data_IF_502911678196
#
_entry.id   IF_502911678196
#
_cell.length_a   1.000
_cell.length_b   1.000
_cell.length_c   1.000
_cell.angle_alpha   90.00
_cell.angle_beta   90.00
_cell.angle_gamma   90.00
#
_symmetry.space_group_name_H-M   'P 1'
#
loop_
_entity.id
_entity.type
_entity.pdbx_description
1 polymer ?
#
# COMPACT_ATOMS: atom_id res chain seq x y z
N UNK A 1 22.15 21.03 33.81
CA UNK A 1 21.57 19.51 32.89
C UNK A 1 21.29 20.43 31.50
N UNK A 2 22.40 20.52 30.80
CA UNK A 2 22.34 20.65 29.46
C UNK A 2 21.28 20.06 28.35
N UNK A 3 20.12 20.80 28.34
CA UNK A 3 19.20 20.17 26.64
C UNK A 3 20.30 20.55 25.37
N UNK A 4 21.47 19.18 25.55
CA UNK A 4 21.72 19.48 24.06
C UNK A 4 21.04 19.74 22.88
N UNK A 5 20.73 20.91 22.04
CA UNK A 5 20.31 21.28 20.83
C UNK A 5 21.08 19.99 20.27
N UNK A 6 20.16 19.50 19.75
CA UNK A 6 20.00 19.05 18.58
C UNK A 6 19.72 19.38 17.19
N UNK A 7 20.41 20.70 16.83
CA UNK A 7 20.45 21.40 15.89
C UNK A 7 21.62 20.92 14.68
N UNK A 8 21.52 19.87 13.87
CA UNK A 8 22.52 19.38 13.29
C UNK A 8 21.94 18.32 12.10
N UNK A 9 21.29 18.92 11.15
CA UNK A 9 21.81 18.57 9.85
C UNK A 9 20.94 19.51 8.68
N UNK A 10 21.01 20.64 8.27
CA UNK A 10 21.63 20.98 7.08
C UNK A 10 22.76 21.93 6.62
N UNK A 11 23.91 21.48 6.22
CA UNK A 11 24.75 21.16 5.74
C UNK A 11 24.56 21.28 4.01
N UNK A 12 24.03 22.25 3.50
CA UNK A 12 24.03 22.46 1.97
C UNK A 12 24.25 20.35 1.18
N UNK A 13 23.29 19.85 0.59
CA UNK A 13 23.71 18.52 0.53
C UNK A 13 24.72 18.50 -0.43
N UNK A 14 25.75 17.50 -0.88
CA UNK A 14 26.91 17.59 -1.70
C UNK A 14 26.46 17.45 -3.12
N UNK A 15 27.18 18.46 -4.05
CA UNK A 15 26.47 18.97 -4.93
C UNK A 15 26.60 17.60 -5.98
N UNK A 16 26.68 16.44 -5.66
CA UNK A 16 26.55 15.24 -6.73
C UNK A 16 24.84 14.61 -6.61
N UNK A 17 24.16 15.12 -4.90
CA UNK A 17 22.88 14.70 -4.49
C UNK A 17 22.35 16.26 -4.83
N UNK A 18 23.10 17.17 -4.83
CA UNK A 18 21.73 18.41 -5.29
C UNK A 18 21.54 18.20 -6.41
N UNK A 19 22.86 17.96 -7.49
CA UNK A 19 22.07 18.02 -9.31
C UNK A 19 21.06 16.60 -9.34
N UNK A 20 21.00 15.42 -8.79
CA UNK A 20 20.62 14.08 -8.58
C UNK A 20 19.16 14.58 -8.44
N UNK A 21 18.79 15.16 -7.22
CA UNK A 21 17.69 15.91 -6.95
C UNK A 21 16.75 16.86 -7.90
N UNK A 22 17.77 17.75 -8.24
CA UNK A 22 17.18 18.53 -8.70
C UNK A 22 16.64 18.24 -10.27
N UNK A 23 17.85 16.98 -10.82
CA UNK A 23 17.43 16.09 -12.05
C UNK A 23 16.06 15.48 -11.72
N UNK A 24 15.82 14.73 -10.84
CA UNK A 24 14.58 14.21 -10.39
C UNK A 24 13.56 15.08 -10.54
N UNK A 25 13.57 16.15 -9.41
CA UNK A 25 12.29 17.12 -9.67
C UNK A 25 12.03 18.05 -11.02
N UNK A 26 12.86 18.19 -11.45
CA UNK A 26 13.35 18.92 -12.80
C UNK A 26 12.11 17.82 -13.58
N UNK A 27 12.48 16.73 -13.73
CA UNK A 27 11.77 15.89 -14.79
C UNK A 27 10.09 15.83 -14.36
N UNK A 28 10.26 15.80 -12.83
CA UNK A 28 8.93 15.66 -12.57
C UNK A 28 7.95 16.97 -12.58
N UNK A 29 8.47 18.09 -12.68
CA UNK A 29 7.89 19.09 -13.02
C UNK A 29 7.40 19.39 -14.66
N UNK A 30 8.69 19.04 -15.60
CA UNK A 30 8.35 19.27 -17.18
C UNK A 30 7.36 17.72 -17.52
N UNK A 31 7.09 16.89 -16.97
CA UNK A 31 6.77 15.50 -17.28
C UNK A 31 5.30 15.06 -16.73
N UNK A 32 5.31 15.69 -15.35
CA UNK A 32 4.34 15.36 -14.79
C UNK A 32 3.90 14.34 -13.49
N UNK A 33 4.93 13.23 -14.28
CA UNK A 33 5.54 11.74 -13.76
C UNK A 33 6.88 11.22 -13.23
N UNK A 34 6.81 10.90 -12.01
CA UNK A 34 8.29 10.52 -11.75
C UNK A 34 9.19 9.35 -12.52
N UNK A 35 10.54 10.44 -12.96
CA UNK A 35 11.36 9.31 -13.76
C UNK A 35 11.59 8.05 -12.95
N UNK A 36 12.31 7.09 -14.22
CA UNK A 36 13.24 6.12 -14.05
C UNK A 36 14.69 6.68 -14.25
N UNK A 37 15.32 5.63 -12.92
CA UNK A 37 16.87 5.38 -13.43
C UNK A 37 17.24 5.39 -14.62
N UNK A 38 16.93 4.67 -15.91
CA UNK A 38 17.16 4.86 -16.82
C UNK A 38 16.75 6.12 -17.86
N UNK A 39 15.83 6.39 -17.49
CA UNK A 39 15.51 7.99 -17.56
C UNK A 39 16.74 9.35 -17.33
N UNK A 40 17.17 8.92 -16.31
CA UNK A 40 17.94 10.09 -15.41
C UNK A 40 19.98 9.67 -15.99
N UNK A 41 20.01 8.04 -15.44
CA UNK A 41 20.96 7.65 -15.42
C UNK A 41 21.88 7.87 -16.99
N UNK A 42 21.75 7.60 -18.41
CA UNK A 42 22.34 8.29 -19.16
C UNK A 42 22.80 9.74 -19.16
N UNK A 43 21.77 10.41 -19.36
CA UNK A 43 22.08 12.18 -19.50
C UNK A 43 22.55 12.50 -18.26
N UNK A 44 22.62 12.17 -17.00
CA UNK A 44 23.69 12.72 -15.92
C UNK A 44 25.15 11.72 -16.14
N UNK A 45 25.28 10.85 -16.44
CA UNK A 45 26.57 10.51 -17.24
C UNK A 45 27.49 10.96 -17.83
N UNK A 46 26.45 11.21 -18.82
CA UNK A 46 27.05 12.19 -19.93
C UNK A 46 27.04 13.61 -19.94
N UNK A 47 26.33 14.58 -19.32
CA UNK A 47 26.36 15.61 -18.94
C UNK A 47 27.29 16.12 -17.72
N UNK A 48 27.47 16.21 -16.45
CA UNK A 48 27.43 15.95 -15.40
C UNK A 48 28.55 14.66 -15.22
N UNK A 49 28.82 13.96 -15.87
CA UNK A 49 29.94 12.91 -15.28
C UNK A 49 29.61 11.93 -14.11
N UNK A 50 28.25 12.36 -13.64
CA UNK A 50 27.72 11.66 -12.53
C UNK A 50 27.23 10.10 -12.61
N UNK A 51 28.30 8.93 -11.54
CA UNK A 51 27.39 8.11 -11.34
C UNK A 51 25.90 7.95 -10.59
N UNK A 52 24.88 7.59 -11.47
CA UNK A 52 24.08 7.96 -10.33
C UNK A 52 23.25 6.86 -9.51
N UNK A 53 23.96 5.98 -9.97
CA UNK A 53 23.64 4.53 -9.00
C UNK A 53 24.78 4.56 -7.80
N UNK A 54 25.76 4.84 -8.12
CA UNK A 54 26.64 5.39 -6.62
C UNK A 54 26.03 6.18 -6.14
N UNK A 55 25.39 7.79 -6.55
CA UNK A 55 24.97 8.57 -5.83
C UNK A 55 23.42 8.26 -5.01
N UNK A 56 22.85 7.67 -6.01
CA UNK A 56 21.83 7.25 -5.10
C UNK A 56 21.44 6.04 -4.03
N UNK A 57 22.79 5.49 -3.35
CA UNK A 57 23.00 4.86 -2.18
C UNK A 57 23.25 5.80 -1.11
N UNK A 58 23.61 6.97 -1.40
CA UNK A 58 23.90 8.12 -0.18
C UNK A 58 22.65 8.73 0.12
N UNK A 59 21.67 8.64 -0.70
CA UNK A 59 20.89 9.18 -0.36
C UNK A 59 19.72 8.94 0.42
N UNK A 60 19.74 9.67 1.43
CA UNK A 60 18.72 9.22 2.31
C UNK A 60 16.87 8.66 2.48
N UNK A 61 16.31 7.55 2.74
CA UNK A 61 15.08 6.97 2.67
C UNK A 61 14.15 8.17 2.90
N UNK A 62 14.29 9.08 3.57
CA UNK A 62 13.65 10.10 3.96
C UNK A 62 13.47 11.25 3.10
N UNK A 63 14.35 11.31 2.27
CA UNK A 63 14.47 12.05 0.95
C UNK A 63 13.95 11.82 -0.28
N UNK A 64 14.67 10.44 -0.74
CA UNK A 64 14.28 9.78 -1.90
C UNK A 64 13.45 8.84 -1.35
N UNK A 65 12.38 8.02 -1.61
CA UNK A 65 11.80 6.78 -1.58
C UNK A 65 12.68 5.57 -1.79
N UNK A 66 13.49 4.73 -1.30
CA UNK A 66 14.11 3.58 -1.99
C UNK A 66 12.47 2.58 -2.70
N UNK A 67 13.09 2.76 -3.97
CA UNK A 67 12.50 1.55 -4.99
C UNK A 67 13.25 0.80 -5.14
N UNK A 68 14.33 0.81 -4.55
CA UNK A 68 15.43 -0.82 -5.07
C UNK A 68 15.75 -1.05 -3.85
N UNK A 69 16.15 -2.53 -3.56
CA UNK A 69 15.55 -2.78 -2.03
C UNK A 69 17.88 -4.03 -2.41
N UNK A 70 17.98 -4.32 -0.98
CA UNK A 70 19.02 -5.45 -0.88
C UNK A 70 20.41 -4.94 -1.59
N UNK A 71 21.11 -3.69 -1.35
CA UNK A 71 22.15 -2.90 -2.30
C UNK A 71 22.55 -3.42 -3.77
N UNK A 72 21.62 -4.36 -4.01
CA UNK A 72 21.82 -4.20 -5.71
C UNK A 72 21.40 -3.02 -6.01
N UNK A 73 22.08 -3.06 -7.40
CA UNK A 73 21.91 -1.82 -8.57
C UNK A 73 20.70 -1.64 -8.76
N UNK A 74 20.31 0.20 -9.19
CA UNK A 74 18.52 0.47 -9.55
C UNK A 74 19.15 -0.16 -11.29
N UNK A 75 17.76 -0.85 -11.37
CA UNK A 75 17.56 -1.12 -12.82
C UNK A 75 16.91 -0.13 -13.79
N UNK A 76 16.83 -0.44 -14.71
CA UNK A 76 16.39 0.59 -15.56
C UNK A 76 15.28 1.72 -15.47
N UNK A 77 14.03 0.38 -14.95
CA UNK A 77 12.56 0.90 -14.64
C UNK A 77 12.58 1.16 -13.39
N UNK A 78 13.89 1.48 -12.25
CA UNK A 78 13.51 1.86 -11.33
C UNK A 78 12.98 3.46 -10.98
N UNK A 79 11.59 3.01 -10.26
CA UNK A 79 11.18 4.73 -10.25
C UNK A 79 11.73 5.49 -9.05
N UNK A 80 12.21 6.97 -9.44
CA UNK A 80 12.71 7.95 -8.56
C UNK A 80 11.95 8.64 -8.16
N UNK A 81 11.33 8.33 -7.05
CA UNK A 81 9.98 9.81 -6.08
C UNK A 81 10.69 10.19 -4.78
N UNK A 82 10.74 11.63 -5.18
CA UNK A 82 11.05 12.17 -4.05
C UNK A 82 9.74 12.65 -3.12
N UNK A 83 10.39 12.16 -1.45
CA UNK A 83 9.41 12.72 -0.62
C UNK A 83 9.21 13.78 -0.52
N UNK A 84 8.65 14.56 0.31
CA UNK A 84 8.58 16.12 0.45
C UNK A 84 10.05 17.05 1.38
N UNK A 85 10.52 16.01 1.93
CA UNK A 85 11.69 16.26 2.40
C UNK A 85 12.90 16.82 1.04
N UNK A 86 13.01 15.42 0.14
CA UNK A 86 13.61 15.93 -1.12
C UNK A 86 13.14 16.51 -2.42
N UNK A 87 12.11 17.30 -2.19
CA UNK A 87 11.48 18.23 -3.02
C UNK A 87 11.92 19.32 -2.11
N UNK A 88 11.62 19.75 -1.00
CA UNK A 88 12.11 21.01 -0.48
C UNK A 88 13.71 21.48 -0.82
N UNK A 89 14.55 19.93 -0.79
CA UNK A 89 16.21 20.60 -1.16
C UNK A 89 16.24 21.40 -2.65
N UNK A 90 14.92 20.98 -3.56
CA UNK A 90 15.15 21.52 -4.61
C UNK A 90 14.77 23.41 -5.04
N UNK A 91 15.04 24.07 -5.72
CA UNK A 91 14.96 25.49 -5.80
C UNK A 91 13.19 25.38 -6.78
N UNK A 92 12.65 26.39 -6.44
CA UNK A 92 11.28 26.47 -6.96
C UNK A 92 10.40 25.66 -6.63
N UNK A 93 9.97 25.10 -5.26
CA UNK A 93 9.27 24.12 -4.45
C UNK A 93 8.13 24.78 -4.18
N UNK A 94 7.76 26.01 -3.80
CA UNK A 94 7.03 27.07 -2.35
C UNK A 94 5.97 26.48 -3.18
N UNK A 95 5.28 26.88 -4.66
CA UNK A 95 4.23 26.36 -5.00
C UNK A 95 3.65 25.16 -4.64
N UNK A 96 4.37 23.97 -4.80
CA UNK A 96 3.74 22.80 -4.54
C UNK A 96 3.94 22.34 -3.40
N UNK A 97 5.04 22.84 -2.46
CA UNK A 97 4.95 22.94 -0.91
C UNK A 97 3.63 23.37 -0.09
N UNK A 98 3.19 24.34 -0.59
CA UNK A 98 2.19 25.08 -0.07
C UNK A 98 1.05 24.88 -0.54
N UNK A 99 0.77 24.21 -1.83
CA UNK A 99 -0.55 22.96 -2.45
C UNK A 99 -0.54 22.13 -1.44
N UNK A 100 0.34 21.49 -1.49
CA UNK A 100 0.52 19.88 -0.59
C UNK A 100 -0.31 20.47 0.52
N UNK A 101 0.59 21.27 1.22
CA UNK A 101 -0.06 21.87 3.24
C UNK A 101 -1.54 22.07 3.34
N UNK A 102 -2.07 23.08 2.00
CA UNK A 102 -3.13 23.34 2.16
C UNK A 102 -4.13 22.28 1.82
N UNK A 103 -3.64 21.34 1.01
CA UNK A 103 -5.30 20.13 0.65
C UNK A 103 -4.51 19.22 2.07
N UNK A 104 -3.78 19.17 2.57
CA UNK A 104 -4.05 18.34 3.89
C UNK A 104 -4.47 18.77 5.31
N UNK A 105 -4.66 20.01 4.97
CA UNK A 105 -5.87 20.89 5.58
C UNK A 105 -7.16 20.27 5.36
N UNK A 106 -7.32 20.82 3.91
CA UNK A 106 -8.23 20.77 3.46
C UNK A 106 -9.14 19.32 3.58
N UNK A 107 -8.35 17.90 3.45
CA UNK A 107 -8.35 16.54 4.07
C UNK A 107 -8.90 16.80 4.73
N UNK A 108 -8.33 17.15 6.76
CA UNK A 108 -8.54 16.89 7.84
C UNK A 108 -9.58 17.64 8.26
N UNK A 109 -10.49 18.52 7.00
CA UNK A 109 -11.83 19.22 7.55
C UNK A 109 -12.50 18.71 7.04
N UNK A 110 -12.42 18.19 6.00
CA UNK A 110 -13.20 17.32 4.89
C UNK A 110 -13.81 15.69 6.19
N UNK A 111 -12.42 15.12 6.35
CA UNK A 111 -12.80 13.94 7.33
C UNK A 111 -13.11 14.28 8.36
N UNK A 112 -13.09 16.14 9.35
CA UNK A 112 -13.94 15.75 10.11
C UNK A 112 -15.56 16.40 10.27
N UNK A 113 -15.98 16.85 9.11
CA UNK A 113 -16.67 17.10 8.55
C UNK A 113 -17.83 16.06 7.73
N UNK A 114 -16.98 14.57 7.96
CA UNK A 114 -17.73 14.29 6.80
C UNK A 114 -18.71 13.32 7.92
N UNK A 115 -19.88 12.90 7.63
CA UNK A 115 -20.97 12.05 8.08
C UNK A 115 -21.19 11.07 7.61
N UNK A 116 -21.03 9.88 7.99
CA UNK A 116 -21.50 8.44 7.59
C UNK A 116 -23.07 8.41 7.29
N UNK A 117 -23.37 7.69 6.14
CA UNK A 117 -24.50 7.26 6.25
C UNK A 117 -25.01 5.99 7.00
N UNK A 118 -26.21 6.42 7.39
CA UNK A 118 -26.88 5.28 7.88
C UNK A 118 -26.88 4.17 7.34
N UNK A 119 -26.11 2.76 7.89
CA UNK A 119 -26.47 1.70 7.43
C UNK A 119 -25.32 1.28 5.98
N UNK A 120 -24.44 2.05 5.98
CA UNK A 120 -23.83 1.91 4.41
C UNK A 120 -22.17 2.45 5.47
N UNK A 121 -21.10 1.35 4.90
CA UNK A 121 -19.96 1.80 5.12
C UNK A 121 -18.93 3.09 3.97
N UNK A 122 -19.71 3.99 4.15
CA UNK A 122 -19.63 5.20 2.92
C UNK A 122 -18.06 5.54 3.65
N UNK A 123 -17.11 5.57 3.10
CA UNK A 123 -15.67 6.03 3.05
C UNK A 123 -15.48 7.48 2.48
N UNK A 124 -14.94 8.49 3.65
CA UNK A 124 -14.84 9.71 3.10
C UNK A 124 -13.79 9.44 2.07
N UNK A 125 -14.13 9.80 1.02
CA UNK A 125 -13.44 10.19 -0.41
C UNK A 125 -13.21 11.41 -1.11
N UNK A 126 -12.03 12.23 -1.22
CA UNK A 126 -12.04 13.35 -2.02
C UNK A 126 -10.69 13.16 -3.39
N UNK A 127 -11.62 13.71 -4.41
CA UNK A 127 -11.13 13.66 -5.59
C UNK A 127 -10.37 14.76 -6.00
N UNK A 128 -9.27 14.38 -7.41
CA UNK A 128 -8.28 16.05 -7.94
C UNK A 128 -9.40 17.61 -8.42
N UNK A 129 -11.24 16.60 -8.90
CA UNK A 129 -12.20 17.68 -9.18
C UNK A 129 -12.30 17.86 -8.00
N UNK A 130 -12.61 17.68 -6.93
CA UNK A 130 -13.13 18.66 -5.35
C UNK A 130 -12.32 19.03 -5.05
N UNK A 131 -11.30 18.93 -5.00
CA UNK A 131 -10.06 19.72 -4.37
C UNK A 131 -9.59 21.36 -5.58
N UNK A 132 -9.95 21.04 -6.85
CA UNK A 132 -10.30 22.08 -7.89
C UNK A 132 -11.41 22.97 -7.67
N UNK A 133 -12.64 22.29 -7.42
CA UNK A 133 -13.56 23.38 -6.89
C UNK A 133 -13.52 23.71 -5.67
N UNK A 134 -13.17 23.35 -5.10
CA UNK A 134 -12.82 24.18 -3.60
C UNK A 134 -11.58 25.08 -3.37
N UNK A 135 -10.93 24.83 -4.20
CA UNK A 135 -9.92 26.26 -3.95
C UNK A 135 -9.95 27.35 -5.21
N UNK A 136 -10.79 26.68 -5.94
CA UNK A 136 -11.23 27.65 -6.82
C UNK A 136 -10.20 27.55 -8.32
N UNK A 137 -9.27 26.22 -8.77
CA UNK A 137 -8.03 26.42 -9.23
C UNK A 137 -8.42 26.68 -11.13
N UNK A 138 -7.56 27.75 -11.62
CA UNK A 138 -8.22 27.45 -13.16
C UNK A 138 -6.92 26.64 -13.82
N UNK A 139 -7.61 27.07 -15.30
CA UNK A 139 -7.12 25.75 -15.96
C UNK A 139 -5.46 25.07 -16.22
N UNK A 140 -4.71 26.76 -16.28
CA UNK A 140 -3.40 26.36 -16.02
C UNK A 140 -3.01 25.72 -14.52
N UNK A 141 -3.43 25.67 -13.46
CA UNK A 141 -2.96 25.54 -12.60
C UNK A 141 -3.24 23.42 -12.33
N UNK A 142 -4.12 22.71 -13.57
CA UNK A 142 -4.34 21.66 -13.43
C UNK A 142 -2.70 20.81 -13.48
N UNK A 143 -2.24 20.74 -14.13
CA UNK A 143 -0.68 19.95 -14.18
C UNK A 143 -0.39 19.76 -12.73
N UNK A 144 -0.23 21.02 -11.72
CA UNK A 144 0.07 21.07 -10.78
C UNK A 144 -1.00 20.37 -9.81
N UNK A 145 -2.49 19.87 -10.55
CA UNK A 145 -3.30 19.15 -9.32
C UNK A 145 -2.91 17.51 -9.98
N UNK A 146 -2.29 17.51 -10.25
CA UNK A 146 -2.13 16.13 -11.03
C UNK A 146 -0.91 15.52 -10.41
N UNK A 147 0.23 16.84 -10.40
CA UNK A 147 1.31 16.27 -9.99
C UNK A 147 1.28 16.28 -8.71
N UNK A 148 0.25 16.93 -7.56
CA UNK A 148 -0.25 16.66 -6.26
C UNK A 148 -0.35 15.50 -5.90
N UNK A 149 -1.20 14.80 -6.39
CA UNK A 149 -1.42 13.45 -6.48
C UNK A 149 -0.34 12.36 -6.42
N UNK A 150 0.30 12.59 -7.19
CA UNK A 150 1.81 11.71 -7.17
C UNK A 150 2.71 12.28 -5.88
N UNK A 151 2.39 13.44 -5.26
CA UNK A 151 3.37 13.59 -4.09
C UNK A 151 2.55 13.04 -3.11
N UNK A 152 1.60 13.16 -3.00
CA UNK A 152 0.27 12.61 -1.76
C UNK A 152 0.36 11.17 -1.86
N UNK A 153 0.53 10.17 -2.63
CA UNK A 153 0.98 9.05 -3.18
C UNK A 153 2.16 8.44 -2.59
N UNK A 154 3.58 9.35 -2.27
CA UNK A 154 4.67 8.84 -2.05
C UNK A 154 4.89 9.15 -0.48
N UNK A 155 3.61 10.15 0.09
CA UNK A 155 3.84 10.65 1.41
C UNK A 155 3.14 9.71 2.50
N UNK A 156 3.11 9.42 3.93
CA UNK A 156 2.25 8.89 4.88
C UNK A 156 1.69 10.11 5.71
N UNK A 157 0.56 10.62 5.14
CA UNK A 157 -0.40 11.91 5.54
C UNK A 157 -1.77 11.32 5.97
N UNK A 158 -2.02 9.48 6.12
CA UNK A 158 -2.92 9.25 6.67
C UNK A 158 -3.82 9.09 5.97
N UNK A 159 -3.81 8.37 4.64
CA UNK A 159 -4.59 7.58 3.25
C UNK A 159 -4.75 6.62 3.55
N UNK A 160 -6.62 5.99 4.14
CA UNK A 160 -6.87 4.54 4.08
C UNK A 160 -7.00 3.99 2.51
N UNK A 161 -6.70 4.91 1.63
CA UNK A 161 -6.76 4.26 0.33
C UNK A 161 -6.30 5.16 -1.04
N UNK A 162 -6.07 4.89 -2.26
CA UNK A 162 -6.07 5.72 -3.50
C UNK A 162 -6.22 4.90 -4.80
N UNK A 163 -7.02 6.01 -5.39
CA UNK A 163 -7.22 5.31 -6.51
C UNK A 163 -6.95 6.30 -7.79
N UNK A 164 -5.65 5.77 -8.08
CA UNK A 164 -5.12 6.53 -9.40
C UNK A 164 -5.67 6.55 -10.83
N UNK A 165 -5.88 7.66 -11.56
CA UNK A 165 -6.66 7.74 -12.89
C UNK A 165 -5.51 8.44 -13.79
N UNK A 166 -5.10 7.96 -14.80
CA UNK A 166 -4.17 8.91 -15.86
C UNK A 166 -4.47 10.46 -15.47
N UNK A 167 -5.61 11.10 -15.68
CA UNK A 167 -5.49 12.37 -15.72
C UNK A 167 -6.54 12.72 -14.26
N UNK A 168 -6.67 11.45 -13.20
CA UNK A 168 -7.40 12.13 -12.06
C UNK A 168 -6.50 11.46 -11.16
N UNK A 169 -6.81 11.73 -9.68
CA UNK A 169 -6.68 10.68 -8.46
C UNK A 169 -7.93 11.08 -7.69
N UNK A 170 -8.08 10.01 -6.70
CA UNK A 170 -8.92 9.97 -5.55
C UNK A 170 -8.12 9.29 -4.92
N UNK A 171 -8.61 9.89 -3.11
CA UNK A 171 -8.27 9.18 -2.31
C UNK A 171 -9.04 9.64 -1.11
N UNK A 172 -8.79 7.95 -0.19
CA UNK A 172 -9.76 7.63 0.83
C UNK A 172 -8.93 8.29 2.03
N UNK A 173 -9.65 8.95 3.26
CA UNK A 173 -9.34 10.09 3.74
C UNK A 173 -9.23 8.77 5.47
N UNK A 174 -8.34 8.45 5.77
CA UNK A 174 -8.66 8.16 7.01
C UNK A 174 -8.15 9.00 8.39
N UNK A 175 -8.41 8.39 9.75
CA UNK A 175 -8.54 9.51 10.36
C UNK A 175 -7.17 9.98 10.95
N UNK A 176 -6.40 9.24 10.65
CA UNK A 176 -4.74 10.16 10.49
C UNK A 176 -4.77 11.54 10.37
N UNK A 177 -5.12 11.87 9.62
CA UNK A 177 -5.25 13.05 8.41
C UNK A 177 -5.18 14.09 9.59
N UNK A 178 -6.54 13.77 10.51
CA UNK A 178 -6.64 14.46 11.17
C UNK A 178 -4.98 15.44 11.95
N UNK A 179 -3.98 14.30 12.28
CA UNK A 179 -2.84 14.97 12.57
C UNK A 179 -2.26 16.19 11.75
N UNK A 180 -2.73 16.59 10.66
CA UNK A 180 -1.94 17.75 9.82
C UNK A 180 -2.96 18.69 10.03
N UNK A 181 -3.92 18.61 10.32
CA UNK A 181 -4.91 19.92 10.18
C UNK A 181 -4.17 21.38 10.55
N UNK A 182 -3.20 21.61 11.45
CA UNK A 182 -2.62 22.59 11.80
C UNK A 182 -1.26 22.54 10.89
N UNK A 183 -1.04 21.88 10.32
CA UNK A 183 0.54 21.97 9.15
C UNK A 183 -0.06 23.06 8.41
N UNK A 184 1.82 24.31 8.15
CA UNK A 184 1.62 25.22 7.05
C UNK A 184 2.81 24.85 6.83
N UNK A 185 3.64 24.45 7.30
CA UNK A 185 5.41 24.34 7.11
C UNK A 185 5.47 23.01 7.17
N UNK A 186 6.62 22.83 6.13
CA UNK A 186 7.84 21.61 6.14
C UNK A 186 8.41 21.59 7.45
N UNK A 187 8.37 22.20 8.38
CA UNK A 187 8.70 22.04 9.98
C UNK A 187 7.68 21.09 10.85
N UNK A 188 6.04 22.15 10.52
CA UNK A 188 5.06 21.35 10.91
C UNK A 188 5.28 19.91 10.62
N UNK A 189 5.15 19.97 9.80
CA UNK A 189 4.85 18.33 9.02
C UNK A 189 5.97 17.50 9.66
N UNK A 190 7.64 18.04 9.33
CA UNK A 190 8.28 17.14 9.95
C UNK A 190 8.03 16.68 11.96
N UNK A 191 7.66 17.99 12.74
CA UNK A 191 7.14 17.51 13.77
C UNK A 191 5.56 16.62 14.13
N UNK A 192 4.86 16.74 13.51
CA UNK A 192 3.69 16.06 12.74
C UNK A 192 4.34 13.92 12.83
N UNK A 193 4.90 14.43 11.68
CA UNK A 193 5.97 13.24 11.31
C UNK A 193 6.65 12.15 12.33
N UNK A 194 7.03 13.19 12.87
CA UNK A 194 8.35 12.67 14.30
C UNK A 194 7.43 11.94 15.12
N UNK A 195 6.14 12.46 16.12
CA UNK A 195 5.63 12.41 16.86
C UNK A 195 4.26 11.06 16.41
N UNK A 196 4.25 11.08 15.20
CA UNK A 196 3.21 10.07 14.75
C UNK A 196 4.76 8.73 14.45
N UNK A 197 5.80 8.50 13.89
CA UNK A 197 6.89 7.79 14.15
C UNK A 197 6.81 7.39 15.81
N UNK A 198 7.05 8.37 16.64
CA UNK A 198 7.15 8.24 18.05
C UNK A 198 6.03 7.34 18.30
N UNK A 199 4.76 7.62 18.05
CA UNK A 199 3.72 6.72 18.73
C UNK A 199 3.67 5.10 18.10
N UNK A 200 4.03 5.54 17.18
CA UNK A 200 4.12 3.91 16.07
C UNK A 200 5.09 3.25 17.02
N UNK A 201 5.94 3.48 17.26
CA UNK A 201 7.66 2.71 18.30
C UNK A 201 7.21 2.63 19.32
N UNK A 202 6.66 4.02 20.62
CA UNK A 202 6.14 3.76 21.87
C UNK A 202 4.98 3.12 22.05
N UNK A 203 4.25 2.14 21.18
CA UNK A 203 3.76 0.96 21.90
C UNK A 203 4.62 0.54 22.50
N UNK A 204 4.54 -0.21 23.88
CA UNK A 204 5.29 -1.32 24.49
C UNK A 204 4.69 -1.65 23.89
N UNK A 205 5.61 -3.13 23.73
CA UNK A 205 4.90 -4.65 24.03
C UNK A 205 4.37 -4.41 25.93
N UNK A 206 3.82 -3.86 26.72
CA UNK A 206 2.85 -4.29 27.94
C UNK A 206 2.95 -5.32 27.67
N UNK A 207 2.73 -7.02 28.50
CA UNK A 207 2.39 -7.60 28.87
C UNK A 207 0.63 -7.27 29.45
N UNK A 208 -0.55 -7.19 28.96
CA UNK A 208 -1.45 -6.38 29.43
C UNK A 208 -1.71 -7.35 30.86
N UNK A 209 -1.95 -6.56 32.46
CA UNK A 209 -2.04 -6.97 33.19
C UNK A 209 -4.00 -7.43 33.37
N UNK A 210 -4.51 -8.89 33.46
CA UNK A 210 -5.51 -9.44 33.30
C UNK A 210 -6.19 -9.28 34.46
N UNK A 211 -6.77 -8.25 34.35
CA UNK A 211 -7.85 -7.64 35.38
C UNK A 211 -9.20 -7.40 34.74
N UNK A 212 -10.24 -8.16 34.60
CA UNK A 212 -11.72 -7.39 34.08
C UNK A 212 -12.22 -6.73 34.96
N UNK A 213 -12.63 -5.33 34.42
CA UNK A 213 -14.38 -4.96 34.54
C UNK A 213 -14.85 -3.64 33.27
N UNK A 214 -15.56 -4.59 32.30
CA UNK A 214 -16.86 -4.55 32.65
C UNK A 214 -17.67 -4.12 31.94
N UNK A 215 -17.73 -4.49 30.44
CA UNK A 215 -18.78 -3.99 29.26
C UNK A 215 -19.05 -4.99 28.74
N UNK A 216 -20.23 -4.54 28.55
CA UNK A 216 -21.60 -5.54 27.93
C UNK A 216 -21.01 -6.49 27.03
N UNK A 217 -21.20 -7.51 26.87
CA UNK A 217 -20.93 -8.76 26.05
C UNK A 217 -21.15 -8.71 24.88
N UNK A 218 -20.54 -7.98 23.83
CA UNK A 218 -20.75 -9.06 22.84
C UNK A 218 -19.56 -10.11 22.68
N UNK A 219 -20.26 -11.20 22.13
CA UNK A 219 -19.26 -12.06 22.39
C UNK A 219 -17.36 -12.62 21.60
N UNK A 220 -16.83 -12.51 22.69
CA UNK A 220 -15.24 -12.48 22.34
C UNK A 220 -15.49 -13.44 21.18
N UNK A 221 -14.81 -13.02 19.97
CA UNK A 221 -13.91 -13.87 18.99
C UNK A 221 -12.67 -13.87 19.35
N UNK A 222 -12.61 -15.00 19.64
CA UNK A 222 -11.18 -15.75 19.84
C UNK A 222 -10.56 -15.57 18.41
N UNK A 223 -9.13 -14.68 18.79
CA UNK A 223 -8.36 -14.94 17.34
C UNK A 223 -7.70 -16.28 17.29
N UNK A 224 -8.46 -16.78 16.35
CA UNK A 224 -8.28 -18.12 15.90
C UNK A 224 -6.40 -17.86 14.98
N UNK A 225 -5.66 -19.26 15.44
CA UNK A 225 -4.37 -18.60 14.99
C UNK A 225 -4.59 -19.39 13.60
N UNK A 226 -5.62 -19.20 12.90
CA UNK A 226 -5.70 -20.14 11.27
C UNK A 226 -5.61 -19.19 10.07
N UNK A 227 -4.61 -19.29 9.05
CA UNK A 227 -5.01 -18.56 8.11
C UNK A 227 -6.58 -18.34 7.10
N UNK A 228 -7.29 -19.51 7.40
CA UNK A 228 -8.77 -19.65 6.66
C UNK A 228 -8.84 -19.60 8.19
N UNK A 229 -10.31 -19.03 8.56
CA UNK A 229 -10.83 -18.57 9.36
C UNK A 229 -12.20 -19.64 9.79
N UNK A 230 -12.47 -20.61 10.76
CA UNK A 230 -12.68 -21.37 11.25
C UNK A 230 -14.48 -21.50 10.53
N UNK A 231 -14.92 -20.48 11.07
CA UNK A 231 -16.22 -20.28 10.81
C UNK A 231 -16.26 -20.12 9.19
N UNK A 232 -15.31 -19.83 8.36
CA UNK A 232 -15.57 -20.10 7.05
C UNK A 232 -15.67 -21.53 6.47
N UNK A 233 -14.76 -22.10 7.39
CA UNK A 233 -14.88 -24.00 6.66
C UNK A 233 -15.98 -24.27 7.47
N UNK A 234 -16.79 -24.15 8.48
CA UNK A 234 -18.14 -24.52 8.79
C UNK A 234 -18.85 -24.42 7.94
N UNK A 235 -18.81 -23.04 7.52
CA UNK A 235 -19.81 -22.73 6.80
C UNK A 235 -20.05 -23.30 5.24
N UNK A 236 -18.71 -23.58 5.00
CA UNK A 236 -18.55 -24.71 3.36
C UNK A 236 -18.88 -26.01 3.87
N UNK A 237 -18.73 -26.81 5.23
CA UNK A 237 -19.35 -28.01 5.87
C UNK A 237 -20.87 -28.12 5.66
N UNK A 238 -21.86 -26.88 6.74
CA UNK A 238 -22.90 -26.97 6.62
C UNK A 238 -23.57 -27.19 5.30
N UNK A 239 -23.15 -26.74 4.29
CA UNK A 239 -23.30 -26.62 2.42
C UNK A 239 -23.31 -27.78 1.66
N UNK A 240 -22.12 -28.79 2.50
CA UNK A 240 -22.08 -30.27 1.97
C UNK A 240 -22.87 -31.00 1.32
N UNK A 241 -24.14 -30.99 2.27
CA UNK A 241 -25.18 -31.70 1.90
C UNK A 241 -26.66 -31.73 0.88
N UNK A 242 -26.66 -30.40 0.86
CA UNK A 242 -27.23 -29.29 -0.06
C UNK A 242 -26.90 -29.69 -1.33
N UNK A 243 -25.58 -28.76 -1.84
CA UNK A 243 -24.94 -29.08 -2.91
C UNK A 243 -24.55 -30.07 -3.99
N UNK A 244 -24.25 -29.78 -5.27
CA UNK A 244 -23.90 -30.90 -6.40
C UNK A 244 -22.79 -30.93 -6.38
N UNK A 245 -21.33 -29.78 -5.53
CA UNK A 245 -20.27 -30.14 -5.87
C UNK A 245 -19.93 -31.14 -4.70
N UNK A 246 -18.93 -32.06 -4.66
CA UNK A 246 -17.90 -32.78 -3.47
C UNK A 246 -16.44 -31.59 -2.96
N UNK A 247 -16.89 -30.92 -1.86
CA UNK A 247 -16.16 -30.71 -1.28
C UNK A 247 -14.75 -30.83 -0.04
N UNK A 248 -15.02 -32.07 -0.30
CA UNK A 248 -14.01 -32.79 0.41
C UNK A 248 -12.60 -32.41 0.45
N UNK A 249 -12.15 -32.24 -0.87
CA UNK A 249 -11.15 -31.63 -1.47
C UNK A 249 -10.52 -30.53 -0.91
N UNK A 250 -11.40 -29.55 -1.44
CA UNK A 250 -11.69 -28.21 -0.81
C UNK A 250 -10.83 -27.91 0.44
N UNK A 251 -12.10 -28.53 1.04
CA UNK A 251 -12.05 -28.71 3.23
C UNK A 251 -10.47 -29.07 3.00
N UNK A 252 -9.97 -30.20 2.66
CA UNK A 252 -8.87 -30.58 2.88
C UNK A 252 -7.46 -29.96 2.10
N UNK A 253 -7.70 -29.01 1.15
CA UNK A 253 -6.61 -27.93 0.74
C UNK A 253 -6.95 -26.78 2.15
N UNK A 254 -7.73 -26.63 2.58
CA UNK A 254 -7.68 -25.43 3.51
C UNK A 254 -7.30 -26.07 4.55
N UNK A 255 -7.59 -27.12 5.41
CA UNK A 255 -6.87 -27.51 6.16
C UNK A 255 -5.31 -27.81 6.31
N UNK A 256 -4.65 -28.21 5.19
CA UNK A 256 -3.44 -28.05 4.54
C UNK A 256 -2.75 -26.79 4.24
N UNK A 257 -3.70 -25.97 3.79
CA UNK A 257 -3.15 -24.31 4.03
C UNK A 257 -2.85 -23.95 5.57
N UNK A 258 -3.66 -24.00 6.17
CA UNK A 258 -3.67 -24.07 7.71
C UNK A 258 -2.34 -24.09 8.25
N UNK A 259 -2.20 -25.84 8.41
CA UNK A 259 -1.10 -26.27 8.74
C UNK A 259 -0.10 -26.03 8.24
N UNK A 260 0.13 -25.36 7.07
CA UNK A 260 1.33 -24.92 6.24
C UNK A 260 2.10 -23.61 6.48
N UNK A 261 0.63 -23.04 7.01
CA UNK A 261 0.69 -21.46 7.47
C UNK A 261 1.52 -21.18 8.69
N UNK A 262 0.66 -22.05 9.79
CA UNK A 262 0.98 -22.23 11.25
C UNK A 262 2.28 -22.55 11.45
N UNK A 263 3.07 -23.41 10.21
CA UNK A 263 4.82 -23.64 10.07
C UNK A 263 5.69 -23.12 9.14
N UNK A 264 5.17 -21.93 9.01
CA UNK A 264 5.76 -21.20 7.69
C UNK A 264 6.12 -21.88 6.76
N UNK A 265 5.94 -22.46 6.43
CA UNK A 265 6.44 -23.67 5.18
C UNK A 265 5.80 -22.79 3.53
N UNK A 266 6.25 -21.99 3.58
CA UNK A 266 6.28 -21.19 2.15
C UNK A 266 5.77 -21.48 0.91
N UNK A 267 7.08 -22.11 0.62
CA UNK A 267 6.66 -22.81 -0.88
C UNK A 267 5.28 -23.91 -0.63
N UNK A 268 4.91 -24.96 0.44
CA UNK A 268 4.03 -25.32 0.36
C UNK A 268 2.49 -24.60 0.67
N UNK A 269 2.54 -23.89 0.99
CA UNK A 269 1.35 -22.66 1.40
C UNK A 269 1.02 -22.07 0.32
N UNK A 270 2.17 -21.57 -0.87
CA UNK A 270 1.70 -20.72 -2.14
C UNK A 270 1.89 -22.17 -2.98
N UNK A 271 2.12 -22.96 -3.16
CA UNK A 271 1.44 -24.16 -3.77
C UNK A 271 -0.03 -24.75 -3.84
N UNK A 272 -0.44 -24.91 -2.06
CA UNK A 272 -1.48 -25.14 -1.69
C UNK A 272 -2.79 -24.26 -1.74
N UNK A 273 -2.41 -22.97 -2.01
CA UNK A 273 -3.22 -21.52 -2.11
C UNK A 273 -3.36 -21.54 -3.86
N UNK A 274 -2.34 -21.67 -4.59
CA UNK A 274 -2.75 -22.10 -6.20
C UNK A 274 -3.67 -23.06 -6.49
N UNK A 275 -3.56 -24.39 -6.15
CA UNK A 275 -4.47 -25.57 -6.16
C UNK A 275 -5.47 -24.76 -5.69
N UNK A 276 -6.34 -24.22 -4.54
CA UNK A 276 -7.68 -23.49 -4.41
C UNK A 276 -7.82 -22.97 -5.40
N UNK A 277 -7.23 -22.25 -5.52
CA UNK A 277 -7.94 -21.13 -6.55
C UNK A 277 -7.86 -21.67 -8.19
N UNK A 278 -7.14 -22.79 -8.24
CA UNK A 278 -7.43 -23.22 -9.61
C UNK A 278 -8.89 -24.21 -9.69
N UNK A 279 -9.10 -24.99 -8.18
CA UNK A 279 -10.26 -25.51 -8.36
C UNK A 279 -11.65 -25.11 -7.61
N UNK A 280 -11.48 -23.64 -7.52
CA UNK A 280 -13.27 -23.12 -6.76
C UNK A 280 -14.05 -22.80 -7.95
N UNK A 281 -13.09 -22.12 -9.08
CA UNK A 281 -14.25 -22.02 -10.67
C UNK A 281 -15.30 -22.74 -10.68
N UNK A 282 -15.30 -23.36 -10.65
CA UNK A 282 -16.90 -23.85 -11.10
C UNK A 282 -17.96 -23.87 -10.28
N UNK A 283 -17.68 -23.46 -8.89
CA UNK A 283 -18.56 -22.84 -7.88
C UNK A 283 -19.41 -21.76 -8.39
N UNK A 284 -18.76 -21.28 -8.57
CA UNK A 284 -19.12 -19.42 -9.72
C UNK A 284 -19.57 -20.28 -10.94
N UNK A 285 -19.27 -20.96 -11.51
CA UNK A 285 -20.19 -21.16 -12.87
C UNK A 285 -18.66 -20.62 -13.77
N UNK A 286 -17.62 -20.47 -13.65
CA UNK A 286 -16.45 -20.60 -14.42
C UNK A 286 -15.50 -21.48 -14.68
N UNK A 287 -14.86 -21.85 -15.82
CA UNK A 287 -13.85 -22.41 -15.93
C UNK A 287 -12.30 -22.17 -14.94
N UNK A 288 -12.27 -21.19 -15.16
CA UNK A 288 -10.56 -20.66 -14.89
C UNK A 288 -11.06 -19.60 -13.59
N UNK A 289 -9.78 -19.16 -13.03
CA UNK A 289 -10.41 -18.09 -11.71
C UNK A 289 -10.53 -16.56 -12.08
N UNK A 290 -9.60 -16.69 -13.47
CA UNK A 290 -9.77 -15.16 -13.63
C UNK A 290 -10.95 -14.83 -14.19
N UNK A 291 -11.77 -15.49 -15.15
CA UNK A 291 -13.07 -15.13 -15.18
C UNK A 291 -13.80 -15.59 -14.41
N UNK A 292 -14.02 -16.05 -13.41
CA UNK A 292 -14.59 -16.16 -12.16
C UNK A 292 -14.26 -14.62 -11.58
N UNK A 293 -13.12 -14.32 -11.03
CA UNK A 293 -12.70 -12.80 -10.51
C UNK A 293 -13.45 -11.58 -11.12
N UNK A 294 -13.06 -11.45 -12.49
CA UNK A 294 -13.81 -11.13 -13.38
C UNK A 294 -15.28 -10.55 -13.66
N UNK A 295 -15.69 -11.81 -13.90
CA UNK A 295 -17.45 -11.60 -13.95
C UNK A 295 -18.21 -12.27 -12.90
N UNK A 296 -17.50 -12.83 -12.01
CA UNK A 296 -18.74 -12.95 -10.83
C UNK A 296 -19.38 -11.81 -10.17
N UNK A 297 -20.40 -12.13 -9.52
CA UNK A 297 -21.16 -10.48 -8.80
C UNK A 297 -20.45 -10.38 -7.58
N UNK A 298 -18.95 -9.97 -7.01
CA UNK A 298 -18.63 -9.57 -6.05
C UNK A 298 -19.33 -9.19 -5.42
N UNK A 299 -19.54 -9.51 -3.67
CA UNK A 299 -20.95 -8.23 -3.43
C UNK A 299 -19.82 -7.30 -3.23
N UNK A 300 -18.99 -6.62 -2.99
CA UNK A 300 -17.98 -5.39 -2.74
C UNK A 300 -17.29 -5.09 -3.45
N UNK A 301 -16.87 -4.03 -3.95
CA UNK A 301 -15.49 -3.28 -4.89
C UNK A 301 -14.64 -3.93 -3.77
N UNK A 302 -14.55 -3.62 -2.91
CA UNK A 302 -13.06 -4.32 -2.10
C UNK A 302 -12.91 -5.60 -2.35
N UNK A 303 -13.84 -6.40 -2.25
CA UNK A 303 -13.83 -7.89 -2.70
C UNK A 303 -13.42 -8.31 -3.87
N UNK A 304 -13.80 -7.41 -4.80
CA UNK A 304 -13.22 -7.41 -6.52
C UNK A 304 -11.73 -7.32 -6.16
N UNK A 305 -11.77 -6.22 -5.51
CA UNK A 305 -10.17 -5.75 -5.48
C UNK A 305 -9.25 -7.17 -4.52
N UNK A 306 -9.80 -7.85 -3.92
CA UNK A 306 -9.24 -8.93 -3.65
C UNK A 306 -9.26 -10.17 -4.48
N UNK A 307 -9.89 -10.39 -4.74
CA UNK A 307 -10.03 -11.68 -6.42
C UNK A 307 -8.92 -10.79 -6.81
N UNK A 308 -8.78 -9.57 -7.80
CA UNK A 308 -7.77 -9.36 -8.68
C UNK A 308 -6.37 -9.71 -7.93
N UNK A 309 -6.14 -9.37 -6.64
CA UNK A 309 -4.99 -9.61 -6.19
C UNK A 309 -4.64 -11.26 -5.82
N UNK A 310 -5.62 -11.81 -5.90
CA UNK A 310 -5.58 -13.39 -5.55
C UNK A 310 -4.98 -13.87 -7.02
N UNK A 311 -5.78 -13.43 -8.06
CA UNK A 311 -5.10 -13.60 -9.90
C UNK A 311 -3.80 -13.02 -10.01
N UNK A 312 -2.83 -11.94 -9.18
CA UNK A 312 -1.86 -11.67 -9.96
C UNK A 312 -0.91 -12.81 -8.70
N UNK A 313 -1.62 -13.28 -7.56
CA UNK A 313 -0.96 -13.88 -6.90
C UNK A 313 -0.49 -15.28 -7.84
N UNK A 314 -1.24 -16.26 -8.35
CA UNK A 314 -1.47 -17.34 -9.44
C UNK A 314 0.23 -17.28 -10.23
N UNK A 315 1.00 -16.08 -10.49
CA UNK A 315 2.06 -15.92 -11.31
C UNK A 315 2.67 -16.15 -10.62
N UNK A 316 2.97 -15.76 -8.81
CA UNK A 316 4.07 -15.98 -8.17
C UNK A 316 4.09 -17.52 -7.57
N UNK A 317 2.80 -17.88 -7.51
CA UNK A 317 2.54 -19.11 -6.82
C UNK A 317 2.89 -20.26 -8.56
N UNK A 318 3.10 -19.92 -9.31
CA UNK A 318 3.31 -20.74 -11.03
C UNK A 318 4.70 -20.75 -11.00
N UNK A 319 5.23 -19.42 -10.38
CA UNK A 319 6.80 -19.97 -10.29
C UNK A 319 7.59 -20.51 -9.40
N UNK A 320 6.76 -20.78 -7.97
CA UNK A 320 7.03 -21.81 -6.90
C UNK A 320 7.11 -23.42 -7.43
N UNK A 321 5.84 -23.82 -8.45
CA UNK A 321 5.54 -24.90 -8.83
C UNK A 321 6.47 -25.58 -10.35
N UNK A 322 7.13 -24.25 -10.70
CA UNK A 322 7.25 -24.76 -12.28
C UNK A 322 9.04 -24.19 -12.56
N UNK A 323 9.13 -23.14 -11.81
CA UNK A 323 10.98 -22.55 -11.99
C UNK A 323 11.54 -23.69 -11.40
N UNK A 324 12.57 -24.34 -12.35
CA UNK A 324 13.53 -25.26 -11.93
C UNK A 324 14.86 -24.29 -10.76
N UNK A 325 15.30 -25.23 -10.30
CA UNK A 325 16.39 -25.31 -9.48
C UNK A 325 17.74 -24.49 -10.28
N UNK A 326 18.53 -23.37 -9.66
CA UNK A 326 19.64 -22.41 -10.69
C UNK A 326 20.16 -22.27 -9.57
N UNK A 327 21.45 -21.60 -10.25
CA UNK A 327 22.71 -21.32 -9.04
C UNK A 327 22.08 -19.51 -8.39
N UNK A 328 20.62 -19.07 -9.05
CA UNK A 328 20.24 -17.95 -8.53
C UNK A 328 19.88 -18.10 -6.97
N UNK A 329 20.00 -17.39 -6.05
CA UNK A 329 18.88 -17.47 -4.78
C UNK A 329 17.75 -17.51 -4.75
N UNK A 330 16.86 -18.45 -4.02
CA UNK A 330 15.30 -18.51 -3.76
C UNK A 330 14.93 -17.06 -3.05
N UNK A 331 14.48 -16.18 -3.65
CA UNK A 331 14.33 -14.71 -2.96
C UNK A 331 12.10 -14.92 -2.10
N UNK A 332 11.66 -15.77 -2.82
CA UNK A 332 10.39 -16.08 -1.74
C UNK A 332 10.21 -16.15 -0.50
N UNK A 333 9.59 -15.27 0.33
CA UNK A 333 9.64 -15.39 1.68
C UNK A 333 8.17 -15.66 2.05
N UNK A 334 7.84 -15.91 3.51
CA UNK A 334 6.42 -15.80 3.68
C UNK A 334 5.66 -14.88 4.08
N UNK A 335 6.39 -14.03 3.92
CA UNK A 335 5.37 -12.55 3.96
C UNK A 335 4.76 -12.28 2.71
N UNK A 336 5.58 -12.85 1.24
CA UNK A 336 4.88 -12.75 0.04
C UNK A 336 3.36 -13.42 -0.21
N UNK A 337 2.90 -14.20 1.13
CA UNK A 337 1.85 -14.87 0.97
C UNK A 337 0.60 -13.67 0.87
N UNK A 338 -0.17 -13.72 0.32
CA UNK A 338 -1.63 -12.90 0.37
C UNK A 338 -2.27 -12.59 1.77
N UNK A 339 -2.87 -11.57 2.21
CA UNK A 339 -3.55 -11.15 3.24
C UNK A 339 -4.50 -12.28 3.28
N UNK A 340 -4.77 -13.31 4.68
CA UNK A 340 -5.37 -13.98 5.42
C UNK A 340 -7.09 -13.32 4.53
N UNK A 341 -7.42 -12.34 4.67
CA UNK A 341 -8.90 -11.65 4.52
C UNK A 341 -9.00 -11.81 2.96
N UNK A 342 -8.31 -11.84 2.26
CA UNK A 342 -8.68 -11.95 0.61
C UNK A 342 -8.93 -13.72 0.70
N UNK A 343 -8.68 -14.27 0.66
CA UNK A 343 -8.36 -15.89 0.63
C UNK A 343 -10.26 -16.02 1.46
N UNK A 344 -10.30 -15.79 2.86
CA UNK A 344 -11.66 -15.66 3.53
C UNK A 344 -12.63 -15.41 2.87
N UNK A 345 -12.30 -13.77 2.07
CA UNK A 345 -13.76 -13.59 1.64
C UNK A 345 -14.07 -14.60 -0.02
N UNK A 346 -13.04 -15.08 -0.17
CA UNK A 346 -13.28 -15.89 -1.23
C UNK A 346 -13.70 -17.41 -1.52
N UNK A 347 -13.74 -17.73 -0.20
CA UNK A 347 -14.08 -19.17 0.19
C UNK A 347 -15.40 -18.46 1.36
N UNK A 348 -15.55 -17.61 1.47
CA UNK A 348 -16.95 -17.22 2.27
C UNK A 348 -17.74 -17.13 0.74
N UNK A 349 -17.62 -16.32 -0.48
CA UNK A 349 -18.14 -16.13 -1.08
C UNK A 349 -18.57 -17.98 -2.38
N UNK A 350 -17.44 -18.63 -1.97
CA UNK A 350 -17.72 -20.01 -2.58
C UNK A 350 -18.71 -20.74 -1.00
N UNK A 351 -19.04 -20.81 -0.08
CA UNK A 351 -20.39 -21.11 0.91
C UNK A 351 -21.10 -20.42 0.56
N UNK A 352 -21.50 -19.35 -0.19
CA UNK A 352 -22.16 -18.88 -0.31
C UNK A 352 -23.19 -19.49 -1.45
N UNK A 353 -22.15 -19.59 -2.42
CA UNK A 353 -22.72 -19.73 -3.91
C UNK A 353 -22.60 -21.56 -3.96
N UNK A 354 -22.66 -22.75 -3.40
CA UNK A 354 -22.83 -23.84 -2.86
C UNK A 354 -24.21 -23.99 -2.77
#
# INVERSE_FOLDING_TARGET
MEIEHVDTLYTSPPREMQTTLQAVYGFFLERGTWPTFGHLDRPLRKNDKLDLARVLRDIPKDVLQPTWSGGAPPQVDTLLRLTLEGVALCPGTESDLYLFFRTLRWFAKKELDFEPSQGKYDACAVSSADLVRAFRLKKDRLADVQRLGKLLAVERWGSAGSKPAEQSWEFTLGRDVRRFAQVRSLADYRAVQATWRAESDSVPLRPLPMHARGFAQSKPVTPTADYVHPDVVAAIEAKMSATRFNCEKLLQLIAELNDNYAHEKTYSSHAILRAILDHVPPIFGFDDFKEAANNYGWGSRNDKNYMTRLVEFKTQAHDVLHRQISGKASLLRFVDMPASVAVNTLLQACADAL
#
